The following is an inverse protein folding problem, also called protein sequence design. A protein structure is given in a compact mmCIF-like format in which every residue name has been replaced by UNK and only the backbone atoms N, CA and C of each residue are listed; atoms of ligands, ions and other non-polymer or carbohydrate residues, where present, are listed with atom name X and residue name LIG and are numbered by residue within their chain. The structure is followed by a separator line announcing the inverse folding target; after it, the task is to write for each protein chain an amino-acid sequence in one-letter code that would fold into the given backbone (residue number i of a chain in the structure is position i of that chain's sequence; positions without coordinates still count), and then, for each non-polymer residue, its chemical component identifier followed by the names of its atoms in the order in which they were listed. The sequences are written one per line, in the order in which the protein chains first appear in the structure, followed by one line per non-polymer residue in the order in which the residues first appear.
data_IF_558017560556
#
_entry.id   IF_558017560556
#
_cell.length_a   1.000
_cell.length_b   1.000
_cell.length_c   1.000
_cell.angle_alpha   90.00
_cell.angle_beta   90.00
_cell.angle_gamma   90.00
#
_symmetry.space_group_name_H-M   'P 1'
#
loop_
_entity.id
_entity.type
_entity.pdbx_description
1 polymer ?
#
# COMPACT_ATOMS: atom_id res chain seq x y z
N UNK A 1 -20.71 -33.23 23.80
CA UNK A 1 -21.30 -32.57 22.28
C UNK A 1 -19.86 -32.09 22.06
N UNK A 2 -19.47 -32.78 21.67
CA UNK A 2 -18.07 -31.68 20.89
C UNK A 2 -18.47 -30.74 19.86
N UNK A 3 -18.46 -29.48 20.14
CA UNK A 3 -18.21 -27.91 19.28
C UNK A 3 -17.37 -28.46 17.67
N UNK A 4 -18.64 -28.71 16.65
CA UNK A 4 -17.35 -28.38 15.29
C UNK A 4 -16.57 -27.76 15.39
N UNK A 5 -15.25 -28.22 15.00
CA UNK A 5 -13.65 -27.50 14.31
C UNK A 5 -14.38 -26.59 13.28
N UNK A 6 -14.38 -24.82 13.66
CA UNK A 6 -14.46 -24.59 12.44
C UNK A 6 -13.06 -24.64 11.57
N UNK A 7 -13.42 -24.70 10.46
CA UNK A 7 -12.35 -25.20 9.24
C UNK A 7 -12.19 -23.66 9.05
N UNK A 8 -10.78 -23.52 9.00
CA UNK A 8 -10.17 -21.81 8.82
C UNK A 8 -9.72 -22.20 7.75
N UNK A 9 -10.24 -21.11 6.98
CA UNK A 9 -9.55 -21.41 5.54
C UNK A 9 -8.29 -21.15 5.54
N UNK A 10 -7.74 -21.40 4.43
CA UNK A 10 -6.22 -21.18 4.32
C UNK A 10 -5.56 -19.80 3.89
N UNK A 11 -4.99 -19.53 5.08
CA UNK A 11 -4.15 -17.82 4.46
C UNK A 11 -4.15 -17.82 3.06
N UNK A 12 -3.14 -18.35 2.37
CA UNK A 12 -3.05 -17.75 0.90
C UNK A 12 -4.56 -18.13 0.07
N UNK A 13 -5.68 -18.00 0.65
CA UNK A 13 -6.59 -17.47 0.47
C UNK A 13 -7.65 -16.60 0.14
N UNK A 14 -6.97 -15.99 1.60
CA UNK A 14 -7.50 -14.63 1.42
C UNK A 14 -7.34 -14.25 0.00
N UNK A 15 -8.20 -12.90 0.57
CA UNK A 15 -8.74 -12.15 -0.67
C UNK A 15 -7.36 -11.25 -0.88
N UNK A 16 -6.93 -10.46 -0.24
CA UNK A 16 -5.78 -9.30 -0.15
C UNK A 16 -4.69 -10.18 -0.26
N UNK A 17 -3.71 -11.19 0.01
CA UNK A 17 -3.18 -12.10 -0.54
C UNK A 17 -2.82 -12.45 -2.10
N UNK A 18 -4.43 -13.09 -2.14
CA UNK A 18 -4.46 -13.20 -3.98
C UNK A 18 -4.53 -12.01 -5.01
N UNK A 19 -4.81 -10.25 -4.22
CA UNK A 19 -4.95 -9.85 -5.18
C UNK A 19 -3.41 -9.03 -5.23
N UNK A 20 -2.49 -9.30 -4.21
CA UNK A 20 -1.10 -9.01 -4.39
C UNK A 20 -0.32 -9.67 -5.09
N UNK A 21 -0.66 -10.90 -5.37
CA UNK A 21 0.20 -11.88 -5.87
C UNK A 21 -0.41 -11.59 -7.40
N UNK A 22 -1.78 -10.92 -7.93
CA UNK A 22 -2.17 -10.81 -9.07
C UNK A 22 -1.49 -9.77 -9.36
N UNK A 23 -1.55 -8.55 -8.67
CA UNK A 23 -0.93 -7.51 -9.17
C UNK A 23 0.47 -7.76 -9.69
N UNK A 24 0.98 -8.50 -8.76
CA UNK A 24 2.60 -8.48 -8.90
C UNK A 24 3.13 -9.02 -10.42
N UNK A 25 2.50 -10.18 -10.81
CA UNK A 25 2.35 -11.12 -12.24
C UNK A 25 1.83 -10.19 -12.83
N UNK A 26 0.71 -9.49 -12.35
CA UNK A 26 0.25 -8.37 -13.80
C UNK A 26 1.28 -7.26 -14.46
N UNK A 27 2.17 -6.81 -13.00
CA UNK A 27 3.09 -5.45 -13.78
C UNK A 27 4.62 -6.29 -14.00
N UNK A 28 4.25 -7.56 -13.64
CA UNK A 28 5.99 -8.55 -14.32
C UNK A 28 5.32 -8.16 -16.45
N UNK A 29 4.08 -9.13 -16.32
CA UNK A 29 3.17 -9.11 -17.64
C UNK A 29 3.56 -7.78 -18.85
N UNK A 30 3.29 -6.93 -18.00
CA UNK A 30 3.03 -5.61 -18.63
C UNK A 30 4.17 -4.82 -18.80
N UNK A 31 5.76 -5.40 -18.36
CA UNK A 31 6.92 -5.09 -18.27
C UNK A 31 7.53 -4.06 -17.42
N UNK A 32 6.87 -3.85 -16.44
CA UNK A 32 6.71 -2.83 -14.53
C UNK A 32 7.58 -4.09 -14.41
N UNK A 33 9.01 -4.16 -14.08
CA UNK A 33 9.66 -5.36 -13.35
C UNK A 33 9.57 -5.19 -12.13
N UNK A 34 10.38 -3.92 -11.62
CA UNK A 34 10.50 -3.36 -10.58
C UNK A 34 9.10 -3.38 -9.51
N UNK A 35 7.85 -3.04 -10.13
CA UNK A 35 6.55 -2.95 -9.73
C UNK A 35 6.33 -4.25 -9.04
N UNK A 36 5.96 -5.46 -10.55
CA UNK A 36 6.38 -6.33 -10.04
C UNK A 36 6.77 -7.44 -8.72
N UNK A 37 8.07 -6.62 -8.77
CA UNK A 37 9.18 -7.34 -7.82
C UNK A 37 8.98 -6.81 -6.23
N UNK A 38 8.13 -5.75 -6.10
CA UNK A 38 7.87 -4.99 -4.78
C UNK A 38 6.60 -5.60 -4.47
N UNK A 39 5.31 -5.59 -5.32
CA UNK A 39 4.29 -6.42 -5.07
C UNK A 39 4.42 -8.56 -4.25
N UNK A 40 5.73 -9.06 -4.95
CA UNK A 40 5.76 -10.30 -5.06
C UNK A 40 6.77 -10.32 -3.88
N UNK A 41 7.44 -9.57 -3.25
CA UNK A 41 7.81 -9.26 -2.03
C UNK A 41 7.07 -8.80 -1.27
N UNK A 42 6.03 -7.91 -1.16
CA UNK A 42 5.00 -7.89 -0.07
C UNK A 42 4.30 -9.01 0.04
N UNK A 43 3.87 -9.81 -0.60
CA UNK A 43 2.75 -11.17 -1.10
C UNK A 43 4.05 -11.98 -0.21
N UNK A 44 5.35 -12.51 0.01
CA UNK A 44 6.50 -12.94 0.19
C UNK A 44 6.07 -12.76 1.77
N UNK A 45 6.62 -11.25 2.00
CA UNK A 45 6.51 -10.63 3.48
C UNK A 45 5.49 -11.23 4.23
N UNK A 46 4.23 -10.92 3.58
CA UNK A 46 2.99 -11.29 4.46
C UNK A 46 2.53 -13.00 4.62
N UNK A 47 3.03 -14.15 3.41
CA UNK A 47 2.96 -15.74 3.78
C UNK A 47 3.87 -15.73 4.96
N UNK A 48 5.30 -14.84 4.84
CA UNK A 48 6.12 -15.40 6.36
C UNK A 48 4.84 -15.06 7.71
N UNK A 49 4.72 -13.34 7.79
CA UNK A 49 4.12 -13.00 8.85
C UNK A 49 2.80 -13.77 9.45
N UNK A 50 2.32 -14.53 8.03
CA UNK A 50 1.59 -15.71 8.76
C UNK A 50 1.46 -17.15 9.24
N UNK A 51 3.01 -17.18 8.84
CA UNK A 51 3.43 -18.49 9.48
C UNK A 51 4.62 -18.36 10.20
N UNK A 52 5.05 -17.05 10.67
CA UNK A 52 5.78 -16.37 11.88
C UNK A 52 4.48 -16.11 12.89
N UNK A 53 3.87 -16.22 13.89
CA UNK A 53 2.73 -15.83 14.23
C UNK A 53 4.04 -14.89 14.98
N UNK A 54 4.35 -13.58 14.70
CA UNK A 54 4.98 -12.50 15.55
C UNK A 54 4.74 -12.52 16.94
N UNK A 55 5.45 -12.35 17.78
CA UNK A 55 4.56 -11.52 19.33
C UNK A 55 4.73 -10.02 18.95
N UNK A 56 3.56 -9.40 19.56
CA UNK A 56 3.50 -7.86 19.14
C UNK A 56 4.22 -7.42 19.97
N UNK A 57 4.83 -6.35 19.58
CA UNK A 57 5.39 -5.05 19.81
C UNK A 57 4.80 -4.51 20.78
N UNK A 58 5.64 -4.11 21.92
CA UNK A 58 5.27 -3.52 23.32
C UNK A 58 4.64 -2.27 22.85
N UNK A 59 3.42 -1.63 23.67
CA UNK A 59 2.59 -0.68 23.28
C UNK A 59 3.49 0.61 23.41
N UNK A 60 3.44 1.14 22.35
CA UNK A 60 4.57 2.39 22.64
C UNK A 60 3.95 3.79 22.05
N UNK A 61 3.96 5.08 22.74
CA UNK A 61 3.79 6.16 21.70
C UNK A 61 4.98 6.20 20.27
N UNK A 62 5.10 6.82 19.25
CA UNK A 62 5.48 7.41 18.51
C UNK A 62 5.86 8.81 18.83
N UNK A 63 6.78 8.74 19.04
CA UNK A 63 7.48 9.99 19.31
C UNK A 63 6.81 11.14 18.52
N UNK A 64 7.09 12.93 19.02
CA UNK A 64 6.30 13.52 17.57
C UNK A 64 7.27 13.99 17.26
N UNK A 65 9.21 13.44 17.32
CA UNK A 65 9.49 13.88 16.44
C UNK A 65 9.24 13.31 14.99
N UNK A 66 9.00 11.53 15.39
CA UNK A 66 8.17 10.81 13.75
C UNK A 66 7.40 11.99 12.88
N UNK A 67 6.44 12.20 13.33
CA UNK A 67 5.44 13.05 12.60
C UNK A 67 5.82 14.44 11.49
N UNK A 68 7.42 15.24 12.75
CA UNK A 68 8.01 16.41 12.55
C UNK A 68 8.96 15.67 11.04
N UNK A 69 9.93 14.43 11.28
CA UNK A 69 10.52 13.69 10.20
C UNK A 69 9.82 13.96 9.02
N UNK A 70 8.53 13.52 9.05
CA UNK A 70 7.57 13.24 7.65
C UNK A 70 8.05 14.68 6.64
N UNK A 71 7.81 16.02 7.59
CA UNK A 71 7.89 17.00 7.29
C UNK A 71 9.33 17.46 5.87
N UNK A 72 10.32 17.02 6.51
CA UNK A 72 11.43 17.27 5.59
C UNK A 72 11.56 16.21 4.98
N UNK A 73 11.10 15.09 4.97
CA UNK A 73 11.31 13.35 4.08
C UNK A 73 9.88 13.72 3.08
N UNK A 74 8.92 14.83 3.31
CA UNK A 74 7.95 14.75 2.09
C UNK A 74 8.57 16.52 1.14
N UNK A 75 9.23 17.18 1.91
CA UNK A 75 9.52 18.24 1.09
C UNK A 75 11.01 17.66 0.31
N UNK A 76 11.34 16.72 0.49
CA UNK A 76 13.03 16.15 -0.09
C UNK A 76 11.98 15.07 -1.75
N UNK A 77 10.79 14.62 -1.16
CA UNK A 77 10.32 14.27 -2.42
C UNK A 77 9.53 15.34 -3.49
N UNK A 78 9.17 15.90 -2.60
CA UNK A 78 8.70 17.07 -3.56
C UNK A 78 9.98 17.76 -4.59
N UNK A 79 11.17 18.03 -3.92
CA UNK A 79 11.48 18.88 -5.13
C UNK A 79 13.07 18.04 -5.81
N UNK A 80 12.69 16.77 -5.56
CA UNK A 80 13.68 15.39 -6.33
C UNK A 80 13.00 14.58 -8.09
N UNK A 81 13.22 14.27 -8.61
CA UNK A 81 12.47 13.70 -9.74
C UNK A 81 12.31 11.96 -9.14
N UNK A 82 11.13 11.46 -9.33
CA UNK A 82 11.45 10.20 -9.20
C UNK A 82 12.27 9.27 -9.85
N UNK A 83 12.51 8.20 -9.09
CA UNK A 83 14.19 7.34 -9.48
C UNK A 83 15.39 8.61 -9.17
N UNK A 84 15.35 9.25 -8.32
CA UNK A 84 16.47 9.78 -8.11
C UNK A 84 17.44 9.45 -6.74
N UNK A 85 18.29 9.40 -6.18
CA UNK A 85 19.38 8.88 -5.04
C UNK A 85 18.22 9.21 -3.84
N UNK A 86 18.17 10.54 -3.88
CA UNK A 86 17.32 11.38 -2.39
C UNK A 86 16.10 10.56 -2.62
N UNK A 87 15.27 10.15 -3.20
CA UNK A 87 14.14 9.81 -3.36
C UNK A 87 13.70 8.41 -2.48
N UNK A 88 14.77 8.03 -3.60
CA UNK A 88 15.31 6.37 -3.29
C UNK A 88 15.56 5.72 -1.82
N UNK A 89 16.71 7.02 -1.02
CA UNK A 89 17.14 7.18 0.12
C UNK A 89 15.48 7.55 1.27
N UNK A 90 15.10 8.35 1.06
CA UNK A 90 14.15 8.44 1.85
C UNK A 90 12.60 7.02 2.03
N UNK A 91 12.36 6.78 0.66
CA UNK A 91 11.64 5.06 0.80
C UNK A 91 12.64 4.23 1.48
N UNK A 92 13.59 3.82 1.14
CA UNK A 92 14.60 2.42 1.92
C UNK A 92 14.52 3.22 3.48
N UNK A 93 14.39 4.68 4.17
CA UNK A 93 14.30 4.54 4.96
C UNK A 93 13.17 4.59 6.44
N UNK A 94 12.01 5.42 5.35
CA UNK A 94 10.74 5.09 5.89
C UNK A 94 9.69 3.61 5.40
N UNK A 95 10.08 3.01 4.14
CA UNK A 95 9.42 1.67 4.10
C UNK A 95 9.68 0.48 4.84
N UNK A 96 10.81 0.34 5.39
CA UNK A 96 10.80 -1.30 5.84
C UNK A 96 10.77 -0.95 7.07
N UNK A 97 10.78 0.06 7.83
CA UNK A 97 10.56 -0.05 9.27
C UNK A 97 8.87 -0.39 9.53
N UNK A 98 8.41 0.67 8.42
CA UNK A 98 7.00 0.70 8.13
C UNK A 98 6.28 -0.33 7.53
N UNK A 99 6.78 -1.58 7.29
CA UNK A 99 6.67 -2.80 6.95
C UNK A 99 6.96 -3.61 7.56
N UNK A 100 7.75 -3.42 8.21
CA UNK A 100 8.28 -4.82 9.75
C UNK A 100 7.19 -4.15 10.87
N UNK A 101 6.70 -2.89 10.91
CA UNK A 101 5.84 -2.50 12.34
C UNK A 101 4.47 -3.36 11.54
N UNK A 102 3.90 -3.26 10.17
CA UNK A 102 2.53 -3.73 9.71
C UNK A 102 2.88 -5.66 10.03
N UNK A 103 3.94 -5.98 9.73
CA UNK A 103 3.96 -7.63 9.83
C UNK A 103 4.12 -7.51 11.26
N UNK A 104 4.70 -7.10 11.89
CA UNK A 104 4.07 -7.45 13.62
C UNK A 104 3.35 -7.12 14.35
N UNK A 105 2.27 -6.20 13.79
CA UNK A 105 0.93 -6.04 14.08
C UNK A 105 -0.03 -6.35 13.27
N UNK A 106 0.11 -7.35 12.30
CA UNK A 106 -0.80 -8.12 11.73
C UNK A 106 -0.92 -9.51 11.95
N UNK A 107 -2.32 -9.05 13.15
CA UNK A 107 -2.86 -10.57 13.88
C UNK A 107 -4.48 -10.25 14.27
N UNK A 108 -4.96 -9.18 14.00
CA UNK A 108 -6.30 -8.77 14.26
C UNK A 108 -7.31 -7.95 12.98
N UNK A 109 -7.39 -8.31 11.95
CA UNK A 109 -8.21 -8.57 10.59
C UNK A 109 -9.65 -8.58 11.49
N UNK A 110 -9.64 -7.69 12.54
CA UNK A 110 -11.37 -7.93 13.01
C UNK A 110 -12.50 -7.40 11.55
N UNK A 111 -13.19 -8.28 11.60
CA UNK A 111 -14.38 -8.89 10.51
C UNK A 111 -14.66 -7.67 9.79
N UNK A 112 -14.18 -6.91 9.04
CA UNK A 112 -14.75 -5.09 8.19
C UNK A 112 -16.71 -5.49 8.12
N UNK A 113 -17.05 -4.82 8.98
CA UNK A 113 -18.48 -5.12 8.17
C UNK A 113 -18.58 -5.08 6.67
N UNK A 114 -19.11 -5.89 6.24
CA UNK A 114 -19.45 -6.35 4.64
C UNK A 114 -20.65 -5.18 3.62
N UNK A 115 -20.90 -4.91 4.93
CA UNK A 115 -21.89 -3.80 4.02
C UNK A 115 -21.00 -1.92 3.80
N UNK A 116 -20.04 -1.72 4.59
CA UNK A 116 -19.53 -0.43 4.55
C UNK A 116 -18.29 -0.60 3.46
N UNK A 117 -18.05 -1.76 2.74
CA UNK A 117 -16.79 -1.75 1.68
C UNK A 117 -17.27 -1.76 0.42
N UNK A 118 -18.44 -2.01 -0.08
CA UNK A 118 -18.53 -2.90 -1.49
C UNK A 118 -18.76 -1.22 -2.54
N UNK A 119 -19.14 0.03 -1.72
CA UNK A 119 -19.09 0.93 -2.33
C UNK A 119 -17.66 1.55 -2.81
N UNK A 120 -16.84 1.51 -2.00
CA UNK A 120 -15.37 1.59 -2.25
C UNK A 120 -14.76 0.72 -3.08
N UNK A 121 -15.16 -0.42 -2.99
CA UNK A 121 -14.69 -1.92 -3.49
C UNK A 121 -15.31 -1.36 -5.48
N UNK A 122 -16.68 -1.10 -5.60
CA UNK A 122 -17.07 -0.92 -6.75
C UNK A 122 -16.15 0.59 -7.20
N UNK A 123 -16.21 1.32 -6.62
CA UNK A 123 -15.61 2.71 -6.70
C UNK A 123 -14.08 1.97 -7.64
N UNK A 124 -13.55 0.86 -6.73
CA UNK A 124 -12.16 0.96 -6.99
C UNK A 124 -11.99 -0.01 -8.46
N UNK A 125 -12.77 -0.79 -8.49
CA UNK A 125 -13.02 -2.04 -9.86
C UNK A 125 -13.36 -1.04 -11.01
N UNK A 126 -14.36 0.21 -10.55
CA UNK A 126 -14.61 0.96 -12.02
C UNK A 126 -13.32 1.91 -12.08
N UNK A 127 -12.85 2.36 -11.35
CA UNK A 127 -11.09 2.80 -11.46
C UNK A 127 -9.94 2.35 -12.65
N UNK A 128 -10.25 0.78 -12.10
CA UNK A 128 -9.03 -0.41 -12.43
C UNK A 128 -9.80 -0.56 -14.03
N UNK A 129 -11.01 -0.54 -14.10
CA UNK A 129 -11.25 -0.76 -15.49
C UNK A 129 -11.35 0.14 -16.98
N UNK A 130 -11.76 1.36 -16.25
CA UNK A 130 -10.98 2.92 -16.65
C UNK A 130 -9.93 2.77 -16.72
N UNK A 131 -8.80 2.47 -16.04
CA UNK A 131 -7.33 2.30 -16.67
C UNK A 131 -7.48 1.31 -17.69
N UNK A 132 -7.70 -0.04 -17.46
CA UNK A 132 -7.69 -0.50 -18.24
C UNK A 132 -8.04 -0.55 -19.59
N UNK A 133 -9.26 -0.24 -19.52
CA UNK A 133 -9.95 0.45 -20.80
C UNK A 133 -9.46 1.29 -21.85
N UNK A 134 -8.87 2.65 -21.11
CA UNK A 134 -7.86 3.51 -21.57
C UNK A 134 -7.06 2.91 -22.06
N UNK A 135 -6.15 2.39 -21.51
CA UNK A 135 -4.89 1.73 -21.75
C UNK A 135 -4.78 0.72 -22.68
N UNK A 136 -5.82 0.32 -23.06
CA UNK A 136 -5.98 -0.77 -24.28
C UNK A 136 -6.22 -0.27 -25.93
N UNK A 137 -7.26 1.05 -25.41
CA UNK A 137 -7.12 2.23 -26.06
C UNK A 137 -6.07 2.61 -26.57
N UNK A 138 -5.35 3.25 -26.23
CA UNK A 138 -3.59 3.57 -26.64
C UNK A 138 -3.15 3.50 -28.02
N UNK A 139 -2.80 4.23 -28.67
CA UNK A 139 -1.72 3.93 -29.96
C UNK A 139 -0.16 3.45 -29.35
N UNK A 140 -0.11 4.17 -28.61
CA UNK A 140 1.44 3.64 -28.27
C UNK A 140 0.88 3.87 -26.11
N UNK A 141 1.53 2.91 -25.64
CA UNK A 141 1.70 2.85 -24.66
C UNK A 141 2.53 3.54 -23.29
N UNK A 142 3.54 4.03 -24.18
CA UNK A 142 4.24 5.01 -23.84
C UNK A 142 4.08 6.50 -23.39
N UNK A 143 3.08 7.11 -24.29
CA UNK A 143 2.92 8.49 -24.36
C UNK A 143 1.54 8.61 -24.06
N UNK A 144 1.16 9.61 -23.36
CA UNK A 144 -0.23 9.68 -23.07
C UNK A 144 -0.80 10.54 -24.05
N UNK A 145 -1.97 9.42 -23.91
CA UNK A 145 -3.19 10.22 -25.12
C UNK A 145 -4.23 10.99 -24.64
N UNK A 146 -4.66 11.75 -25.10
CA UNK A 146 -5.43 12.55 -24.46
C UNK A 146 -6.95 12.49 -24.65
N UNK A 147 -7.10 11.66 -25.75
CA UNK A 147 -8.37 11.24 -26.44
C UNK A 147 -9.29 9.70 -25.37
N UNK A 148 -7.95 9.27 -24.97
CA UNK A 148 -8.38 7.93 -23.45
C UNK A 148 -7.13 7.71 -22.30
N UNK A 149 -7.25 9.08 -21.74
CA UNK A 149 -6.77 9.24 -20.80
C UNK A 149 -6.62 8.54 -19.08
N UNK A 150 -5.92 8.16 -19.07
CA UNK A 150 -5.29 7.06 -17.71
C UNK A 150 -5.59 7.85 -16.55
N UNK A 151 -6.05 7.54 -15.51
CA UNK A 151 -6.30 7.94 -14.05
C UNK A 151 -4.13 8.61 -14.06
N UNK A 152 -3.34 7.17 -14.65
CA UNK A 152 -2.45 8.04 -14.43
C UNK A 152 -1.86 9.34 -15.11
N UNK A 153 -1.90 9.57 -16.26
CA UNK A 153 -1.91 10.65 -17.29
C UNK A 153 -2.96 11.96 -16.59
N UNK A 154 -4.00 11.64 -16.37
CA UNK A 154 -4.89 12.68 -15.45
C UNK A 154 -4.20 12.90 -14.08
N UNK A 155 -3.60 12.30 -12.99
CA UNK A 155 -2.55 12.57 -12.26
C UNK A 155 -1.26 12.81 -12.41
N UNK A 156 -0.67 12.79 -13.11
CA UNK A 156 0.42 13.19 -13.84
C UNK A 156 1.03 15.00 -13.60
N UNK A 157 -0.22 15.94 -13.96
CA UNK A 157 0.30 16.72 -13.46
C UNK A 157 0.48 17.35 -12.11
N UNK A 158 -0.41 16.71 -11.45
CA UNK A 158 -0.22 16.52 -9.84
C UNK A 158 1.29 16.15 -9.21
N UNK A 159 1.74 15.28 -9.80
CA UNK A 159 3.41 15.12 -9.23
C UNK A 159 4.27 15.55 -9.89
N UNK A 160 3.90 15.72 -11.12
CA UNK A 160 4.77 16.90 -11.87
C UNK A 160 5.16 17.80 -11.65
N UNK A 161 4.36 18.63 -11.09
CA UNK A 161 4.60 20.20 -10.16
C UNK A 161 5.32 20.36 -8.48
N UNK A 162 6.36 20.56 -8.17
CA UNK A 162 6.59 20.51 -6.94
C UNK A 162 5.54 20.60 -5.96
N UNK A 163 4.67 21.50 -5.90
CA UNK A 163 3.50 21.89 -4.89
C UNK A 163 2.77 20.51 -4.97
N UNK A 164 2.23 20.16 -5.83
CA UNK A 164 1.16 18.84 -5.92
C UNK A 164 1.81 17.34 -5.23
N UNK A 165 2.90 17.33 -5.43
CA UNK A 165 3.74 16.05 -4.95
C UNK A 165 4.25 16.55 -3.46
N UNK A 166 4.96 17.57 -3.55
CA UNK A 166 4.89 17.46 -1.78
C UNK A 166 3.61 17.38 -0.83
N UNK A 167 2.29 18.13 -1.51
CA UNK A 167 0.70 18.04 -0.67
C UNK A 167 0.44 16.07 -0.93
N UNK A 168 0.62 15.28 -1.66
CA UNK A 168 0.32 14.44 -1.90
C UNK A 168 1.22 13.51 -0.81
N UNK A 169 2.79 13.65 -0.76
CA UNK A 169 3.76 13.02 -0.12
C UNK A 169 3.45 13.48 1.82
N UNK A 170 3.30 14.88 2.06
CA UNK A 170 3.32 15.19 3.34
C UNK A 170 1.71 14.39 3.44
N UNK A 171 0.22 14.62 2.53
CA UNK A 171 -0.59 13.84 3.13
C UNK A 171 -0.72 12.53 3.40
N UNK A 172 0.03 11.43 2.41
CA UNK A 172 0.39 10.05 2.46
C UNK A 172 1.63 9.46 3.90
N UNK A 173 2.22 10.25 3.56
CA UNK A 173 2.95 10.53 5.59
C UNK A 173 1.89 10.74 6.91
N UNK A 174 1.24 11.67 6.48
CA UNK A 174 0.57 12.36 7.50
C UNK A 174 -0.71 10.87 7.86
N UNK A 175 -0.91 10.10 6.86
CA UNK A 175 -1.97 8.99 6.86
C UNK A 175 -0.89 7.75 7.12
N UNK A 176 -0.15 7.46 7.26
CA UNK A 176 1.21 6.58 7.36
C UNK A 176 1.36 6.83 9.01
N UNK A 177 1.61 7.86 9.38
CA UNK A 177 1.66 8.00 11.27
C UNK A 177 0.35 8.03 11.50
N UNK A 178 -0.83 8.64 11.46
CA UNK A 178 -2.07 8.47 12.32
C UNK A 178 -1.99 6.54 11.67
N UNK A 179 -1.92 5.95 10.84
CA UNK A 179 -2.07 4.37 10.85
C UNK A 179 -1.37 3.77 11.62
N UNK A 180 -0.07 4.33 11.62
CA UNK A 180 1.03 3.92 13.08
C UNK A 180 0.63 3.50 14.22
N UNK A 181 -0.33 4.78 14.49
CA UNK A 181 -0.45 5.31 15.66
C UNK A 181 -1.59 4.63 16.20
N UNK A 182 -2.19 4.31 15.45
CA UNK A 182 -3.42 3.30 15.66
C UNK A 182 -3.42 2.18 16.17
N UNK A 183 -2.02 1.72 15.12
CA UNK A 183 -1.68 0.07 15.32
C UNK A 183 -1.01 -0.05 16.59
N UNK A 184 -0.56 0.75 17.17
CA UNK A 184 0.94 0.96 18.37
C UNK A 184 -0.30 1.35 19.53
N UNK A 185 -1.42 1.91 19.61
CA UNK A 185 -2.29 2.28 20.80
C UNK A 185 -3.68 1.28 20.81
N UNK A 186 -3.48 0.06 19.44
CA UNK A 186 -4.62 -1.12 19.38
C UNK A 186 -4.90 -1.96 20.86
N UNK A 187 -5.83 -1.49 21.63
CA UNK A 187 -5.95 -3.25 23.00
C UNK A 187 -5.39 -4.20 22.70
N UNK A 188 -4.86 -4.81 23.43
CA UNK A 188 -4.98 -6.14 23.23
C UNK A 188 -5.71 -7.00 23.08
N UNK A 189 -6.07 -7.94 22.51
CA UNK A 189 -6.77 -8.63 22.63
C UNK A 189 -5.77 -10.00 23.17
N UNK A 190 -5.76 -10.27 24.73
CA UNK A 190 -5.14 -11.25 25.11
C UNK A 190 -6.70 -12.55 24.72
N UNK A 191 -5.62 -13.37 23.47
CA UNK A 191 -6.66 -14.61 23.43
C UNK A 191 -6.54 -15.74 24.39
#
# INVERSE_FOLDING_TARGET
MLEPEATTRPWWRTKPFLIIVIAGCFHIGRGAPVDGAIFLATATALAIAELTEPSPPPATDLPPATALAAVPAGWLVANWQPGTAPVAVVVAATGPPMLLLALRTGGGAERTDVGRWWPWAAVGVAVCLWELASFLQQSDPATADPDHPTLSAVLEPLFAQGPGRAAMVVGWLAAGVLLARLMLRAPRCTR
#
